data_IF_524006073850
#
_entry.id   IF_524006073850
#
_cell.length_a   1.000
_cell.length_b   1.000
_cell.length_c   1.000
_cell.angle_alpha   90.00
_cell.angle_beta   90.00
_cell.angle_gamma   90.00
#
_symmetry.space_group_name_H-M   'P 1'
#
loop_
_entity.id
_entity.type
_entity.pdbx_description
1 polymer ?
#
# COMPACT_ATOMS: atom_id res chain seq x y z
N UNK A 1 8.45 -40.72 33.13
CA UNK A 1 7.58 -41.54 32.14
C UNK A 1 6.82 -41.12 30.84
N UNK A 2 7.47 -41.41 29.97
CA UNK A 2 7.04 -40.97 28.64
C UNK A 2 5.51 -41.63 28.29
N UNK A 3 5.25 -40.18 27.61
CA UNK A 3 3.22 -40.37 27.80
C UNK A 3 3.72 -40.34 25.77
N UNK A 4 4.69 -40.69 25.43
CA UNK A 4 4.85 -41.22 23.67
C UNK A 4 4.55 -42.70 23.50
N UNK A 5 4.82 -43.36 24.65
CA UNK A 5 4.85 -44.97 23.77
C UNK A 5 3.62 -46.24 23.95
N UNK A 6 2.31 -45.37 24.26
CA UNK A 6 0.92 -45.88 24.46
C UNK A 6 0.03 -45.68 23.06
N UNK A 7 0.75 -45.09 22.40
CA UNK A 7 -0.17 -44.98 21.17
C UNK A 7 0.13 -45.78 19.72
N UNK A 8 1.33 -46.08 19.89
CA UNK A 8 2.05 -47.08 18.73
C UNK A 8 1.89 -48.39 18.68
N UNK A 9 0.87 -49.34 19.19
CA UNK A 9 0.93 -50.16 19.69
C UNK A 9 -0.56 -50.50 19.07
N UNK A 10 -1.60 -50.01 19.65
CA UNK A 10 -2.82 -50.55 18.81
C UNK A 10 -3.29 -50.22 17.06
N UNK A 11 -2.52 -49.92 16.40
CA UNK A 11 -3.22 -49.94 15.03
C UNK A 11 -2.07 -50.34 14.40
N UNK A 12 -1.35 -50.98 14.48
CA UNK A 12 -0.33 -52.53 14.22
C UNK A 12 -1.19 -53.76 14.09
N UNK A 13 -2.86 -53.46 13.44
CA UNK A 13 -3.73 -54.73 13.40
C UNK A 13 -3.04 -55.30 11.39
N UNK A 14 -2.20 -56.17 11.02
CA UNK A 14 -2.11 -56.91 9.96
C UNK A 14 -3.00 -56.06 8.62
N UNK A 15 -2.66 -55.22 7.74
CA UNK A 15 -2.42 -55.20 6.38
C UNK A 15 -1.31 -54.81 5.75
N UNK A 16 -0.94 -55.67 4.87
CA UNK A 16 0.13 -55.09 3.74
C UNK A 16 -0.13 -53.79 3.35
N UNK A 17 0.71 -52.53 3.74
CA UNK A 17 0.06 -51.06 3.81
C UNK A 17 1.81 -50.15 3.48
N UNK A 18 2.53 -50.35 2.27
CA UNK A 18 4.25 -50.02 1.80
C UNK A 18 4.03 -49.61 0.52
N UNK A 19 3.32 -49.46 0.05
CA UNK A 19 3.32 -48.66 -1.33
C UNK A 19 2.17 -47.62 -1.09
N UNK A 20 1.26 -47.36 -0.43
CA UNK A 20 0.42 -46.23 -0.93
C UNK A 20 0.60 -45.19 0.10
N UNK A 21 1.73 -44.87 1.09
CA UNK A 21 2.46 -43.78 1.42
C UNK A 21 2.64 -42.70 0.59
N UNK A 22 3.42 -43.31 -0.59
CA UNK A 22 4.23 -42.28 -1.42
C UNK A 22 3.48 -41.73 -2.44
N UNK A 23 1.94 -42.83 -3.02
CA UNK A 23 1.04 -41.73 -3.76
C UNK A 23 0.48 -41.21 -3.35
N UNK A 24 0.15 -41.53 -2.10
CA UNK A 24 -0.75 -39.64 -1.25
C UNK A 24 -0.30 -38.95 -0.79
N UNK A 25 1.07 -39.09 -0.45
CA UNK A 25 2.26 -38.16 -0.31
C UNK A 25 2.39 -36.66 -1.99
N UNK A 26 2.61 -38.33 -3.04
CA UNK A 26 2.91 -37.21 -4.30
C UNK A 26 1.42 -36.72 -4.92
N UNK A 27 0.58 -36.74 -4.39
CA UNK A 27 -0.84 -36.14 -4.74
C UNK A 27 -1.55 -35.08 -3.86
N UNK A 28 -1.05 -35.09 -2.47
CA UNK A 28 -0.91 -34.21 -1.78
C UNK A 28 -0.06 -32.68 -1.73
N UNK A 29 1.15 -33.26 -2.42
CA UNK A 29 2.22 -32.37 -3.04
C UNK A 29 2.10 -31.54 -4.00
N UNK A 30 1.09 -32.03 -5.14
CA UNK A 30 0.49 -32.13 -6.23
C UNK A 30 -0.29 -31.20 -6.28
N UNK A 31 -1.10 -31.33 -5.43
CA UNK A 31 -2.88 -30.27 -4.41
C UNK A 31 -2.15 -28.98 -4.32
N UNK A 32 -1.52 -28.74 -3.00
CA UNK A 32 -0.95 -27.90 -2.40
C UNK A 32 -0.09 -27.29 -3.06
N UNK A 33 0.62 -27.36 -4.52
CA UNK A 33 1.55 -27.06 -5.64
C UNK A 33 0.04 -26.23 -5.93
N UNK A 34 -0.49 -26.74 -6.96
CA UNK A 34 -1.56 -26.27 -7.94
C UNK A 34 -2.77 -25.35 -6.72
N UNK A 35 -3.10 -25.29 -5.80
CA UNK A 35 -3.58 -24.67 -4.98
C UNK A 35 -2.64 -23.22 -4.61
N UNK A 36 -1.51 -23.62 -4.06
CA UNK A 36 -0.37 -22.43 -4.17
C UNK A 36 -0.18 -21.40 -5.63
N UNK A 37 0.03 -22.33 -6.41
CA UNK A 37 0.05 -21.44 -7.73
C UNK A 37 -1.24 -21.17 -7.99
N UNK A 38 -2.33 -21.22 -8.03
CA UNK A 38 -3.99 -20.48 -8.28
C UNK A 38 -3.75 -19.55 -7.82
N UNK A 39 -3.22 -19.27 -6.37
CA UNK A 39 -3.73 -18.49 -5.37
C UNK A 39 -2.78 -17.42 -5.50
N UNK A 40 -1.22 -17.88 -5.59
CA UNK A 40 -0.14 -16.41 -6.48
C UNK A 40 -0.31 -15.97 -7.68
N UNK A 41 -1.47 -16.11 -8.36
CA UNK A 41 -1.28 -16.04 -9.77
C UNK A 41 -2.64 -14.90 -9.45
N UNK A 42 -4.03 -15.72 -8.67
CA UNK A 42 -4.91 -14.77 -8.49
C UNK A 42 -4.74 -13.51 -7.12
N UNK A 43 -3.95 -13.37 -6.57
CA UNK A 43 -3.36 -12.69 -6.07
C UNK A 43 -2.40 -11.48 -6.94
N UNK A 44 -1.92 -11.72 -7.72
CA UNK A 44 -0.92 -11.23 -8.63
C UNK A 44 -2.14 -10.73 -10.20
N UNK A 45 -3.04 -11.28 -9.96
CA UNK A 45 -4.15 -10.18 -11.20
C UNK A 45 -4.81 -9.44 -10.55
N UNK A 46 -5.08 -9.74 -9.23
CA UNK A 46 -6.19 -8.56 -8.38
C UNK A 46 -5.51 -7.53 -8.23
N UNK A 47 -4.35 -7.39 -8.05
CA UNK A 47 -3.16 -6.29 -7.48
C UNK A 47 -3.25 -5.75 -8.76
N UNK A 48 -3.11 -6.38 -9.84
CA UNK A 48 -2.69 -5.49 -11.15
C UNK A 48 -4.29 -5.12 -11.79
N UNK A 49 -4.70 -5.65 -11.93
CA UNK A 49 -6.39 -5.06 -11.26
C UNK A 49 -6.35 -4.22 -10.72
N UNK A 50 -6.21 -3.98 -9.79
CA UNK A 50 -6.60 -2.81 -8.75
C UNK A 50 -5.57 -1.92 -9.48
N UNK A 51 -4.18 -1.54 -9.50
CA UNK A 51 -3.23 -0.48 -9.72
C UNK A 51 -4.16 -0.08 -11.49
N UNK A 52 -4.48 -1.39 -11.97
CA UNK A 52 -4.66 -0.88 -13.56
C UNK A 52 -6.35 0.49 -13.45
N UNK A 53 -7.26 -0.45 -12.45
CA UNK A 53 -8.31 0.26 -12.07
C UNK A 53 -8.22 1.37 -11.22
N UNK A 54 -7.17 1.88 -10.70
CA UNK A 54 -6.99 2.59 -9.78
C UNK A 54 -6.61 4.27 -11.25
N UNK A 55 -5.35 3.91 -11.59
CA UNK A 55 -5.07 4.54 -12.70
C UNK A 55 -5.80 4.90 -13.90
N UNK A 56 -6.78 3.85 -14.32
CA UNK A 56 -7.78 4.53 -15.39
C UNK A 56 -9.01 4.59 -15.04
N UNK A 57 -9.71 4.45 -13.99
CA UNK A 57 -10.71 5.20 -13.27
C UNK A 57 -10.94 5.89 -12.32
N UNK A 58 -9.70 5.68 -11.12
CA UNK A 58 -9.87 6.68 -10.24
C UNK A 58 -9.33 7.66 -10.22
N UNK A 59 -8.05 8.07 -10.47
CA UNK A 59 -7.38 8.83 -11.07
C UNK A 59 -8.17 9.84 -11.94
N UNK A 60 -8.26 9.03 -12.97
CA UNK A 60 -9.17 9.90 -14.50
C UNK A 60 -10.08 10.86 -13.69
N UNK A 61 -11.30 9.88 -12.95
CA UNK A 61 -12.61 10.43 -12.15
C UNK A 61 -12.04 11.79 -11.38
N UNK A 62 -10.85 11.66 -10.41
CA UNK A 62 -10.83 12.64 -9.56
C UNK A 62 -10.30 14.13 -10.33
N UNK A 63 -9.60 13.53 -11.74
CA UNK A 63 -8.77 14.71 -12.51
C UNK A 63 -9.81 15.61 -12.90
N UNK A 64 -11.56 14.76 -13.17
CA UNK A 64 -12.40 15.78 -13.93
C UNK A 64 -12.70 16.12 -12.94
N UNK A 65 -13.31 15.41 -11.63
CA UNK A 65 -13.86 15.72 -10.85
C UNK A 65 -13.42 17.65 -10.60
N UNK A 66 -11.93 17.20 -9.94
CA UNK A 66 -11.14 18.45 -9.96
C UNK A 66 -11.49 19.53 -10.77
N UNK A 67 -11.31 19.42 -12.12
CA UNK A 67 -11.24 20.27 -13.11
C UNK A 67 -13.18 20.87 -12.53
N UNK A 68 -14.28 20.20 -12.81
CA UNK A 68 -15.54 20.10 -12.49
C UNK A 68 -15.97 21.37 -11.23
N UNK A 69 -15.39 21.29 -10.28
CA UNK A 69 -14.80 21.62 -8.46
C UNK A 69 -13.87 23.01 -8.44
N UNK A 70 -13.52 23.04 -9.59
CA UNK A 70 -12.32 24.41 -9.65
C UNK A 70 -10.94 24.02 -8.67
N UNK A 71 -10.70 22.77 -8.21
CA UNK A 71 -10.11 23.02 -7.22
C UNK A 71 -8.33 23.41 -8.06
N UNK A 72 -7.73 23.82 -6.22
CA UNK A 72 -6.57 24.31 -6.83
C UNK A 72 -5.48 22.97 -7.32
N UNK A 73 -4.83 23.92 -8.54
CA UNK A 73 -3.37 22.80 -8.43
C UNK A 73 -2.67 21.78 -7.01
N UNK A 74 -2.36 22.10 -6.23
CA UNK A 74 -2.42 22.05 -5.18
C UNK A 74 -3.02 20.71 -4.05
N UNK A 75 -4.34 21.40 -4.33
CA UNK A 75 -5.31 20.23 -3.66
C UNK A 75 -5.37 18.98 -4.94
N UNK A 76 -5.64 19.24 -6.04
CA UNK A 76 -5.24 18.17 -7.26
C UNK A 76 -4.35 17.17 -6.94
N UNK A 77 -3.23 17.82 -6.59
CA UNK A 77 -1.72 17.02 -6.45
C UNK A 77 -1.95 16.48 -4.85
N UNK A 78 -2.31 17.19 -4.15
CA UNK A 78 -2.33 16.33 -2.87
C UNK A 78 -3.26 14.89 -2.78
N UNK A 79 -5.03 15.04 -3.46
CA UNK A 79 -5.71 14.06 -3.42
C UNK A 79 -5.15 13.01 -4.55
N UNK A 80 -4.30 13.34 -5.86
CA UNK A 80 -3.85 12.08 -6.68
C UNK A 80 -2.53 11.26 -5.71
N UNK A 81 -1.97 12.53 -5.06
CA UNK A 81 -1.16 11.30 -4.07
C UNK A 81 -1.26 10.39 -3.45
N UNK A 82 -2.37 10.66 -2.72
CA UNK A 82 -3.12 9.63 -1.77
C UNK A 82 -3.80 8.63 -2.83
N UNK A 83 -4.31 9.02 -4.14
CA UNK A 83 -4.06 8.04 -5.54
C UNK A 83 -4.05 6.65 -5.56
N UNK A 84 -2.56 7.23 -5.43
CA UNK A 84 -1.22 6.47 -5.75
C UNK A 84 -1.44 5.46 -3.85
N UNK A 85 -1.61 5.50 -3.26
CA UNK A 85 -1.59 4.70 -2.20
C UNK A 85 -3.31 3.60 -1.84
N UNK A 86 -4.05 3.55 -2.98
CA UNK A 86 -5.04 3.31 -2.82
C UNK A 86 -4.48 1.66 -2.93
N UNK A 87 -3.90 1.01 -3.84
CA UNK A 87 -3.82 -0.65 -3.46
C UNK A 87 -3.08 -1.05 -2.59
N UNK A 88 -2.49 -0.38 -1.52
CA UNK A 88 -2.51 -0.51 -0.37
C UNK A 88 -3.24 -0.50 1.07
N UNK A 89 -4.23 0.14 0.60
CA UNK A 89 -5.47 0.67 0.96
C UNK A 89 -6.22 -0.84 1.16
N UNK A 90 -6.53 -1.24 -0.40
CA UNK A 90 -7.28 -2.40 -0.86
C UNK A 90 -6.69 -3.41 -0.36
N UNK A 91 -5.33 -3.78 -0.39
CA UNK A 91 -5.10 -5.36 0.20
C UNK A 91 -4.99 -5.12 2.09
N UNK A 92 -4.87 -4.02 2.53
CA UNK A 92 -4.96 -3.66 3.66
C UNK A 92 -6.07 -3.90 4.16
N UNK A 93 -7.36 -3.34 3.94
CA UNK A 93 -8.81 -3.56 4.39
C UNK A 93 -9.17 -5.02 3.83
N UNK A 94 -8.78 -5.87 2.67
CA UNK A 94 -8.87 -7.35 2.32
C UNK A 94 -8.28 -7.93 3.04
N UNK A 95 -7.29 -7.71 3.53
CA UNK A 95 -6.50 -8.40 4.41
C UNK A 95 -7.37 -8.66 6.00
N UNK A 96 -7.49 -7.17 6.36
CA UNK A 96 -8.01 -6.88 7.80
C UNK A 96 -9.38 -7.32 7.80
N UNK A 97 -10.42 -7.66 6.44
CA UNK A 97 -12.02 -8.12 6.54
C UNK A 97 -11.55 -9.95 6.05
N UNK A 98 -10.73 -10.52 6.47
CA UNK A 98 -10.60 -11.71 6.88
C UNK A 98 -9.45 -12.40 7.89
N UNK A 99 -10.16 -11.25 8.70
CA UNK A 99 -9.34 -12.07 10.05
C UNK A 99 -8.25 -11.86 10.29
N UNK A 100 -7.87 -12.05 11.52
CA UNK A 100 -6.69 -11.68 12.39
C UNK A 100 -5.23 -12.28 11.92
N UNK A 101 -5.26 -13.19 11.72
CA UNK A 101 -4.04 -14.05 11.08
C UNK A 101 -3.58 -13.14 9.44
N UNK A 102 -4.87 -12.88 8.96
CA UNK A 102 -4.54 -12.39 7.46
C UNK A 102 -4.14 -10.75 7.47
N UNK A 103 -4.97 -10.21 8.62
CA UNK A 103 -4.60 -8.46 8.48
C UNK A 103 -3.06 -8.70 8.80
N UNK A 104 -1.95 -9.21 10.12
CA UNK A 104 -0.86 -9.22 10.36
C UNK A 104 -0.13 -9.53 8.87
N UNK A 105 -0.79 -9.92 7.32
CA UNK A 105 -0.04 -9.59 6.24
C UNK A 105 -0.48 -8.37 6.10
N UNK A 106 -1.48 -7.72 5.74
CA UNK A 106 -1.72 -6.30 5.72
C UNK A 106 -0.89 -5.51 6.91
N UNK A 107 -0.15 -5.48 7.88
CA UNK A 107 0.40 -4.85 8.78
C UNK A 107 1.59 -4.70 7.93
N UNK A 108 2.21 -6.02 7.19
CA UNK A 108 3.51 -6.32 7.18
C UNK A 108 3.77 -5.68 5.14
N UNK A 109 2.06 -5.51 4.34
CA UNK A 109 1.79 -4.91 3.09
C UNK A 109 2.50 -3.20 3.65
N UNK A 110 1.99 -2.70 4.78
CA UNK A 110 2.46 -1.80 5.44
C UNK A 110 3.96 -1.37 5.51
N UNK A 111 4.70 -1.88 6.19
CA UNK A 111 5.68 -1.92 6.67
C UNK A 111 6.71 -1.98 5.87
N UNK A 112 6.40 -3.24 4.77
CA UNK A 112 7.43 -3.07 3.75
C UNK A 112 7.26 -2.04 2.43
N UNK A 113 6.00 -1.55 2.21
CA UNK A 113 5.58 -1.10 1.07
C UNK A 113 6.63 0.85 1.60
N UNK A 114 6.46 1.12 3.09
CA UNK A 114 7.28 2.16 3.50
C UNK A 114 9.09 2.06 3.03
N UNK A 115 9.19 0.65 3.38
CA UNK A 115 11.09 0.26 3.46
C UNK A 115 10.90 0.41 1.64
N UNK A 116 10.47 -0.31 1.03
CA UNK A 116 9.78 -0.03 -0.44
C UNK A 116 10.31 1.11 -1.53
N UNK A 117 9.21 1.94 -1.02
CA UNK A 117 9.11 3.32 -1.27
C UNK A 117 10.75 4.07 -1.01
N UNK A 118 10.96 3.99 0.01
CA UNK A 118 12.55 4.42 0.60
C UNK A 118 13.47 3.65 -0.94
N UNK A 119 13.72 2.54 -0.72
CA UNK A 119 14.58 1.77 -1.93
C UNK A 119 14.46 2.33 -3.12
N UNK A 120 13.22 2.73 -3.51
CA UNK A 120 12.68 2.85 -4.81
C UNK A 120 12.98 4.43 -5.14
N UNK A 121 13.13 5.09 -4.23
CA UNK A 121 13.30 6.77 -4.38
C UNK A 121 14.24 6.69 -4.72
N UNK A 122 15.36 5.73 -3.36
CA UNK A 122 16.84 6.02 -3.54
C UNK A 122 17.34 5.75 -4.65
N UNK A 123 16.82 4.50 -5.31
CA UNK A 123 17.03 4.17 -6.41
C UNK A 123 16.87 4.87 -7.92
N UNK A 124 15.75 5.74 -7.82
CA UNK A 124 15.88 6.64 -8.86
C UNK A 124 16.60 8.35 -8.13
N UNK A 125 16.94 8.30 -7.13
CA UNK A 125 18.47 9.74 -7.32
C UNK A 125 19.83 8.84 -7.51
N UNK A 126 19.78 7.74 -7.58
CA UNK A 126 21.17 7.27 -7.80
C UNK A 126 21.51 6.75 -9.20
N UNK A 127 19.66 6.88 -9.90
CA UNK A 127 19.63 6.60 -11.44
C UNK A 127 19.91 8.03 -12.05
N UNK A 128 19.16 9.04 -11.83
CA UNK A 128 19.22 10.19 -11.91
C UNK A 128 20.74 11.18 -11.17
N UNK A 129 21.69 10.64 -10.77
CA UNK A 129 22.51 11.26 -10.09
C UNK A 129 22.29 12.48 -9.11
N UNK A 130 21.22 12.35 -8.60
CA UNK A 130 21.08 13.66 -8.08
C UNK A 130 21.23 13.20 -6.38
N UNK A 131 22.10 12.41 -5.59
CA UNK A 131 22.29 12.10 -4.43
C UNK A 131 22.97 13.55 -3.52
N UNK A 132 23.74 13.82 -4.27
CA UNK A 132 24.07 15.73 -3.34
C UNK A 132 22.91 16.06 -3.59
N UNK A 133 21.66 16.08 -4.02
CA UNK A 133 20.96 16.96 -3.28
C UNK A 133 20.13 16.84 -2.58
N UNK A 134 20.31 15.54 -1.68
CA UNK A 134 19.78 15.49 -0.60
C UNK A 134 20.08 15.87 0.26
N UNK A 135 21.87 16.09 0.33
CA UNK A 135 22.16 17.08 1.75
C UNK A 135 22.24 18.24 1.99
N UNK A 136 20.74 18.82 1.10
CA UNK A 136 20.72 20.07 1.03
C UNK A 136 19.82 20.17 2.69
N UNK A 137 20.05 21.10 3.44
CA UNK A 137 19.45 21.60 4.66
C UNK A 137 17.74 21.84 4.24
N UNK A 138 17.32 22.28 3.02
CA UNK A 138 16.03 22.59 2.45
C UNK A 138 15.81 21.09 2.97
N UNK A 139 15.59 20.02 2.58
CA UNK A 139 15.28 18.88 3.25
C UNK A 139 15.22 17.54 3.83
N UNK A 140 15.84 18.71 5.30
CA UNK A 140 16.06 18.05 6.76
C UNK A 140 14.49 17.44 7.05
N UNK A 141 13.51 18.41 7.21
CA UNK A 141 12.04 17.95 7.58
C UNK A 141 11.48 16.60 6.77
N UNK A 142 11.67 16.85 5.59
CA UNK A 142 11.17 15.56 4.71
C UNK A 142 12.11 14.25 5.24
N UNK A 143 13.00 14.48 4.89
CA UNK A 143 13.69 13.17 5.67
C UNK A 143 13.08 12.97 6.76
N UNK A 144 13.46 13.71 7.83
CA UNK A 144 12.99 13.22 9.29
C UNK A 144 11.85 12.75 9.21
N UNK A 145 10.60 13.15 8.57
CA UNK A 145 9.35 12.34 8.34
C UNK A 145 9.54 11.46 7.72
N UNK A 146 10.22 11.06 6.38
CA UNK A 146 10.67 9.91 5.85
C UNK A 146 11.05 9.15 6.92
N UNK A 147 12.19 9.29 8.00
CA UNK A 147 12.73 8.33 8.28
C UNK A 147 12.07 7.42 9.62
N UNK A 148 11.19 8.95 10.25
CA UNK A 148 10.29 8.38 10.99
C UNK A 148 8.98 7.58 10.26
N UNK A 149 7.96 7.54 9.04
CA UNK A 149 7.33 6.72 8.61
C UNK A 149 8.17 5.09 8.22
N UNK A 150 9.46 5.39 8.36
CA UNK A 150 9.58 3.44 8.07
C UNK A 150 10.23 2.99 9.32
N UNK A 151 10.38 3.59 10.67
CA UNK A 151 10.96 3.44 11.78
C UNK A 151 10.08 2.76 12.79
N UNK A 152 9.06 3.44 12.26
CA UNK A 152 7.68 3.61 13.17
C UNK A 152 6.71 1.96 12.96
N UNK A 153 6.72 1.78 11.83
CA UNK A 153 5.96 0.28 11.03
C UNK A 153 7.12 -0.74 12.05
N UNK A 154 8.29 -0.63 11.63
CA UNK A 154 9.50 -1.64 12.25
C UNK A 154 9.57 -1.78 13.58
N UNK A 155 8.98 -0.76 14.17
CA UNK A 155 9.39 -0.48 15.84
C UNK A 155 7.98 -1.19 16.38
N UNK A 156 6.69 -1.21 15.62
CA UNK A 156 5.62 -1.93 15.93
C UNK A 156 5.70 -3.43 15.77
N UNK A 157 6.22 -3.61 14.49
CA UNK A 157 6.87 -4.91 14.25
C UNK A 157 7.76 -5.97 15.37
N UNK A 158 8.31 -4.89 15.87
CA UNK A 158 9.54 -5.73 16.98
C UNK A 158 8.97 -5.30 18.46
N UNK A 159 7.87 -5.01 18.63
CA UNK A 159 7.46 -4.86 19.88
C UNK A 159 6.31 -5.81 19.84
N UNK A 160 5.83 -5.78 18.74
CA UNK A 160 4.47 -7.33 18.89
C UNK A 160 2.77 -6.32 19.40
N UNK A 161 3.32 -4.86 19.46
CA UNK A 161 2.06 -4.23 19.50
C UNK A 161 0.78 -5.52 19.23
N UNK A 162 -0.48 -5.60 19.86
CA UNK A 162 -1.57 -5.75 19.72
C UNK A 162 -2.26 -5.07 18.62
N UNK A 163 -2.94 -5.82 17.23
CA UNK A 163 -4.36 -4.77 17.03
C UNK A 163 -5.22 -4.43 17.80
N UNK A 164 -5.53 -2.63 17.95
CA UNK A 164 -6.47 -2.36 18.72
C UNK A 164 -6.83 -1.19 18.41
N UNK A 165 -8.19 -0.80 18.73
CA UNK A 165 -9.16 0.60 18.40
C UNK A 165 -7.73 1.83 19.21
N UNK A 166 -7.48 1.43 20.06
CA UNK A 166 -6.39 2.55 20.67
C UNK A 166 -5.40 2.50 20.22
N UNK A 167 -4.94 1.72 19.48
CA UNK A 167 -3.68 1.56 18.70
C UNK A 167 -3.75 2.70 17.12
N UNK A 168 -4.92 2.47 17.05
CA UNK A 168 -5.58 2.84 15.27
C UNK A 168 -5.89 4.32 15.83
N UNK A 169 -6.64 4.47 16.86
CA UNK A 169 -6.62 5.98 17.16
C UNK A 169 -5.31 7.10 17.33
N UNK A 170 -3.91 6.05 18.24
CA UNK A 170 -3.09 6.40 18.52
C UNK A 170 -2.40 7.22 17.24
N UNK A 171 -2.43 6.04 16.18
CA UNK A 171 -1.59 5.70 14.63
C UNK A 171 -2.74 7.39 14.14
N UNK A 172 -4.06 7.55 14.02
CA UNK A 172 -4.31 8.71 13.46
C UNK A 172 -3.72 9.59 13.86
N UNK A 173 -4.06 9.89 15.41
CA UNK A 173 -3.21 11.03 15.81
C UNK A 173 -2.24 11.51 15.70
N UNK A 174 -0.98 10.29 15.56
CA UNK A 174 -0.05 10.76 14.63
C UNK A 174 0.07 11.36 13.50
N UNK A 175 -0.67 11.07 12.48
CA UNK A 175 -0.76 11.20 10.99
C UNK A 175 -1.57 13.04 11.29
N UNK A 176 -2.63 12.84 11.83
CA UNK A 176 -2.67 14.26 12.26
C UNK A 176 -1.89 15.15 12.74
N UNK A 177 -1.03 14.96 13.86
CA UNK A 177 0.19 15.47 14.40
C UNK A 177 1.06 15.94 13.29
N UNK A 178 1.82 15.00 12.42
CA UNK A 178 2.71 15.21 11.71
C UNK A 178 1.26 16.52 10.82
N UNK A 179 0.44 16.26 10.12
CA UNK A 179 0.21 17.53 9.23
C UNK A 179 -0.15 18.91 9.66
N UNK A 180 -0.20 18.62 10.84
CA UNK A 180 -0.07 19.99 12.21
C UNK A 180 1.56 20.55 12.05
N UNK A 181 2.28 19.44 12.36
CA UNK A 181 3.59 20.03 12.52
C UNK A 181 4.34 20.64 11.07
N UNK A 182 3.94 19.92 9.75
CA UNK A 182 4.53 20.28 8.61
C UNK A 182 3.37 21.94 8.01
N UNK A 183 1.98 21.96 8.85
CA UNK A 183 1.46 23.21 8.06
C UNK A 183 2.38 24.45 9.56
N UNK A 184 2.50 24.10 10.40
CA UNK A 184 3.13 24.86 11.56
C UNK A 184 4.92 25.29 10.60
N UNK A 185 5.47 24.56 10.51
CA UNK A 185 7.13 24.54 10.08
C UNK A 185 7.01 25.36 9.10
N UNK A 186 6.07 25.06 8.00
CA UNK A 186 6.10 26.04 6.81
C UNK A 186 5.31 27.32 6.91
N UNK A 187 4.51 27.18 8.01
CA UNK A 187 4.59 28.69 8.18
C UNK A 187 5.65 29.46 8.89
N UNK A 188 6.08 28.79 9.92
CA UNK A 188 7.17 29.65 10.59
C UNK A 188 8.59 30.08 9.62
N UNK A 189 9.00 28.96 8.55
CA UNK A 189 9.88 29.00 7.14
C UNK A 189 9.32 30.33 6.57
N UNK A 190 8.21 31.09 6.86
CA UNK A 190 7.79 31.66 5.57
C UNK A 190 7.15 31.13 4.42
N UNK A 191 7.37 29.95 3.83
CA UNK A 191 7.09 28.85 2.67
C UNK A 191 5.56 29.65 2.25
N UNK A 192 4.96 29.67 2.64
CA UNK A 192 3.28 30.03 2.76
C UNK A 192 2.82 31.07 1.91
N UNK A 193 3.69 31.85 0.93
CA UNK A 193 3.30 32.45 -0.01
C UNK A 193 4.09 32.17 -1.67
N UNK A 194 5.81 31.29 -0.84
CA UNK A 194 6.27 30.84 -2.42
C UNK A 194 6.04 29.63 -2.61
N UNK A 195 5.67 28.61 -2.05
CA UNK A 195 4.81 27.26 -2.34
C UNK A 195 3.62 27.72 -3.56
N UNK A 196 3.10 28.53 -3.33
CA UNK A 196 1.93 29.03 -4.43
C UNK A 196 2.66 29.68 -5.53
N UNK A 197 3.40 29.51 -6.01
CA UNK A 197 4.36 29.72 -7.36
C UNK A 197 5.36 28.90 -7.79
N UNK A 198 5.36 27.91 -6.79
CA UNK A 198 6.68 26.81 -7.48
C UNK A 198 6.10 25.54 -7.97
N UNK A 199 4.90 25.29 -7.63
CA UNK A 199 3.79 24.78 -8.41
C UNK A 199 3.78 24.97 -9.92
N UNK A 200 4.51 25.79 -11.31
CA UNK A 200 3.95 26.04 -12.05
C UNK A 200 3.20 24.56 -12.70
N UNK A 201 2.18 24.93 -13.86
CA UNK A 201 0.99 24.00 -13.99
C UNK A 201 1.40 22.84 -14.40
N UNK A 202 2.48 21.99 -14.45
CA UNK A 202 3.03 20.94 -15.38
C UNK A 202 3.37 20.11 -14.52
N UNK A 203 3.33 20.64 -13.17
CA UNK A 203 3.76 19.27 -11.98
C UNK A 203 2.49 18.33 -11.55
N UNK A 204 2.00 18.38 -12.02
CA UNK A 204 0.54 18.22 -11.37
C UNK A 204 -0.42 17.37 -12.83
N UNK A 205 0.38 17.68 -13.70
CA UNK A 205 0.45 17.09 -15.18
C UNK A 205 1.14 15.93 -15.13
N UNK A 206 1.72 15.13 -14.19
CA UNK A 206 2.67 14.14 -13.97
C UNK A 206 1.83 12.81 -14.61
N UNK A 207 1.46 12.45 -13.70
CA UNK A 207 0.74 11.06 -13.78
C UNK A 207 -0.56 10.66 -14.53
N UNK A 208 -1.02 11.87 -15.64
CA UNK A 208 -1.84 12.04 -16.00
C UNK A 208 -1.78 13.00 -17.54
N UNK A 209 -0.50 12.82 -18.03
CA UNK A 209 -0.08 13.55 -19.27
C UNK A 209 -0.42 12.34 -20.32
N UNK A 210 -1.37 11.93 -20.68
CA UNK A 210 -2.26 11.02 -21.47
C UNK A 210 -3.29 11.31 -21.41
N UNK A 211 -4.04 12.08 -22.77
CA UNK A 211 -5.19 12.60 -22.84
C UNK A 211 -5.68 13.69 -22.11
N UNK A 212 -5.88 14.67 -22.20
CA UNK A 212 -6.63 15.83 -22.06
C UNK A 212 -8.10 15.42 -22.85
N UNK A 213 -8.85 15.50 -22.19
CA UNK A 213 -10.38 14.82 -22.64
C UNK A 213 -11.28 16.42 -23.15
N UNK A 214 -11.96 16.66 -23.73
CA UNK A 214 -13.05 17.40 -23.87
C UNK A 214 -13.42 17.59 -22.19
N UNK A 215 -14.15 19.21 -22.20
CA UNK A 215 -14.70 19.00 -21.00
C UNK A 215 -15.86 18.50 -20.88
N UNK A 216 -15.99 16.99 -20.25
CA UNK A 216 -17.12 16.16 -20.16
C UNK A 216 -17.57 16.41 -18.61
N UNK A 217 -19.19 16.57 -18.77
CA UNK A 217 -20.12 16.56 -17.34
C UNK A 217 -19.84 16.25 -16.00
N UNK A 218 -19.91 16.76 -15.00
CA UNK A 218 -19.57 16.02 -13.46
C UNK A 218 -20.29 14.68 -13.32
N UNK A 219 -21.62 14.23 -14.40
CA UNK A 219 -21.92 12.81 -14.44
C UNK A 219 -21.16 11.91 -15.11
N UNK A 220 -19.86 12.16 -15.69
CA UNK A 220 -19.26 11.16 -16.42
C UNK A 220 -17.75 11.26 -15.07
N UNK A 221 -17.27 12.07 -14.34
CA UNK A 221 -16.38 12.28 -13.56
C UNK A 221 -16.91 11.02 -12.17
N UNK A 222 -18.23 11.03 -11.98
CA UNK A 222 -19.02 10.18 -10.52
C UNK A 222 -19.11 8.83 -11.27
N UNK A 223 -19.08 8.54 -12.49
CA UNK A 223 -19.61 7.30 -12.92
C UNK A 223 -18.10 6.76 -13.05
N UNK A 224 -17.35 7.21 -13.17
CA UNK A 224 -16.08 7.18 -13.47
C UNK A 224 -15.38 6.44 -11.87
N UNK A 225 -16.03 7.34 -10.79
CA UNK A 225 -15.55 6.89 -9.59
C UNK A 225 -16.21 5.91 -8.74
N UNK A 226 -17.31 5.61 -9.42
CA UNK A 226 -18.40 4.82 -8.84
C UNK A 226 -17.73 3.23 -9.24
N UNK A 227 -17.60 3.49 -10.69
CA UNK A 227 -17.25 1.83 -11.32
C UNK A 227 -15.76 1.64 -10.94
N UNK A 228 -14.94 2.54 -10.53
CA UNK A 228 -13.21 2.78 -9.80
C UNK A 228 -13.23 1.67 -8.46
N UNK A 229 -14.50 2.69 -7.39
CA UNK A 229 -14.97 1.74 -6.60
C UNK A 229 -15.23 0.66 -6.31
N UNK A 230 -16.48 0.20 -7.59
CA UNK A 230 -16.89 -1.23 -7.77
C UNK A 230 -15.87 -2.04 -8.15
N UNK A 231 -14.67 -2.15 -8.95
CA UNK A 231 -13.55 -2.58 -9.46
C UNK A 231 -12.90 -2.69 -8.14
N UNK A 232 -12.33 -2.08 -7.29
CA UNK A 232 -11.37 -1.73 -6.62
C UNK A 232 -12.15 -2.71 -5.34
N UNK A 233 -13.50 -2.72 -5.01
CA UNK A 233 -14.35 -3.73 -4.09
C UNK A 233 -14.25 -5.35 -4.27
N UNK A 234 -14.43 -5.21 -6.10
CA UNK A 234 -14.57 -6.59 -6.55
C UNK A 234 -12.83 -7.15 -6.73
N UNK A 235 -11.60 -6.53 -6.50
CA UNK A 235 -10.22 -6.77 -6.27
C UNK A 235 -9.72 -7.52 -5.15
N UNK A 236 -10.41 -6.04 -4.17
CA UNK A 236 -9.82 -6.21 -2.76
C UNK A 236 -10.89 -7.63 -1.95
N UNK A 237 -12.17 -8.59 -2.06
CA UNK A 237 -12.23 -8.94 -1.85
C UNK A 237 -11.65 -10.40 -2.52
N UNK A 238 -11.13 -10.65 -3.79
CA UNK A 238 -10.16 -11.62 -4.39
C UNK A 238 -9.37 -11.38 -4.12
N UNK A 239 -8.55 -10.48 -3.59
CA UNK A 239 -7.32 -10.24 -3.29
C UNK A 239 -6.85 -10.78 -1.70
N UNK A 240 -7.93 -10.79 -1.13
CA UNK A 240 -8.66 -10.84 0.61
C UNK A 240 -8.37 -12.66 0.64
N UNK A 241 -9.39 -12.87 -0.35
CA UNK A 241 -9.55 -14.72 -0.50
C UNK A 241 -8.02 -15.38 -0.29
N UNK A 242 -7.25 -15.14 -1.62
CA UNK A 242 -5.73 -15.34 -2.07
C UNK A 242 -4.96 -15.25 -0.93
N UNK A 243 -5.12 -13.76 -0.09
CA UNK A 243 -4.18 -14.01 1.13
C UNK A 243 -4.30 -14.41 2.03
N UNK A 244 -5.48 -14.83 2.61
CA UNK A 244 -6.09 -15.63 3.48
C UNK A 244 -5.63 -17.40 2.88
N UNK A 245 -6.14 -17.67 1.94
CA UNK A 245 -5.40 -19.30 1.49
C UNK A 245 -4.21 -19.47 1.48
N UNK A 246 -3.14 -18.26 1.14
CA UNK A 246 -2.01 -18.39 1.76
C UNK A 246 -1.41 -18.61 2.49
N UNK A 247 -1.66 -18.01 3.85
CA UNK A 247 -1.46 -17.66 5.07
C UNK A 247 -1.75 -18.95 6.07
N UNK A 248 -3.34 -18.88 5.92
CA UNK A 248 -3.96 -20.17 6.79
C UNK A 248 -4.18 -21.51 6.16
N UNK A 249 -4.20 -21.28 4.84
CA UNK A 249 -4.19 -22.49 4.08
C UNK A 249 -2.94 -23.76 3.86
N UNK A 250 -2.50 -22.43 3.44
CA UNK A 250 -0.67 -22.99 2.94
C UNK A 250 0.59 -22.57 4.21
N UNK A 251 0.17 -21.79 5.14
CA UNK A 251 0.85 -21.85 6.16
C UNK A 251 2.20 -21.58 5.41
N UNK A 252 1.68 -20.54 4.47
CA UNK A 252 2.79 -19.19 4.25
C UNK A 252 3.31 -18.28 5.59
N UNK A 253 4.29 -17.77 5.74
CA UNK A 253 4.33 -16.91 6.94
C UNK A 253 3.89 -15.16 6.12
N UNK A 254 2.66 -14.75 7.27
CA UNK A 254 2.08 -13.44 6.90
C UNK A 254 2.99 -12.39 6.49
N UNK A 255 4.10 -12.35 6.87
CA UNK A 255 4.72 -11.33 6.97
C UNK A 255 5.17 -11.28 5.25
N UNK A 256 5.42 -12.82 4.78
CA UNK A 256 5.82 -12.88 3.24
C UNK A 256 4.91 -12.39 2.21
N UNK A 257 3.53 -12.95 3.04
CA UNK A 257 2.78 -12.61 1.67
C UNK A 257 2.38 -10.94 2.06
N UNK A 258 2.63 -10.27 3.52
CA UNK A 258 2.37 -9.25 3.48
C UNK A 258 3.55 -8.19 2.50
N UNK A 259 4.89 -8.91 2.54
CA UNK A 259 6.09 -7.94 2.14
C UNK A 259 5.82 -7.94 0.24
N UNK A 260 5.53 -9.17 -0.28
CA UNK A 260 4.94 -9.87 -1.64
C UNK A 260 3.61 -8.68 -1.88
N UNK A 261 2.84 -8.10 -1.17
CA UNK A 261 1.89 -7.35 -1.34
C UNK A 261 2.69 -5.97 -1.49
N UNK A 262 3.51 -5.52 -0.57
CA UNK A 262 3.56 -4.06 -0.59
C UNK A 262 4.48 -3.87 -1.60
N UNK A 263 5.26 -4.85 -1.88
CA UNK A 263 6.10 -4.94 -3.55
C UNK A 263 5.65 -4.20 -4.45
N UNK A 264 4.22 -5.11 -4.85
CA UNK A 264 3.15 -4.80 -5.53
C UNK A 264 2.34 -3.97 -5.65
N UNK A 265 2.00 -3.14 -4.71
CA UNK A 265 0.89 -2.15 -4.76
C UNK A 265 1.94 -0.17 -4.38
N UNK A 266 3.47 -0.37 -4.46
CA UNK A 266 4.16 0.20 -4.55
C UNK A 266 4.84 0.29 -5.84
N UNK A 267 4.30 -0.23 -6.89
CA UNK A 267 4.02 0.32 -8.15
C UNK A 267 4.05 1.69 -8.67
N UNK A 268 2.90 2.17 -8.26
CA UNK A 268 2.35 3.72 -8.58
C UNK A 268 3.44 4.32 -8.47
N UNK A 269 4.11 4.26 -7.18
CA UNK A 269 4.63 5.06 -6.52
C UNK A 269 6.36 5.15 -7.13
N UNK A 270 6.82 3.95 -7.38
CA UNK A 270 7.89 3.56 -8.72
C UNK A 270 8.09 5.02 -9.33
N UNK A 271 6.86 4.35 -10.33
CA UNK A 271 6.48 5.40 -11.45
C UNK A 271 6.67 6.76 -11.53
N UNK A 272 6.13 7.16 -10.29
CA UNK A 272 5.76 8.59 -10.04
C UNK A 272 7.12 9.48 -9.60
N UNK A 273 8.21 8.47 -9.23
CA UNK A 273 9.15 8.78 -8.28
C UNK A 273 10.07 8.68 -10.03
N UNK A 274 10.32 7.97 -10.58
CA UNK A 274 10.50 8.33 -12.37
C UNK A 274 10.50 9.35 -13.00
N UNK A 275 9.34 9.58 -12.90
CA UNK A 275 8.54 10.27 -14.09
C UNK A 275 8.91 11.94 -14.02
N UNK A 276 8.79 12.39 -12.27
CA UNK A 276 9.21 13.38 -11.58
C UNK A 276 10.82 14.02 -12.17
N UNK A 277 11.63 12.81 -12.03
CA UNK A 277 13.16 13.04 -11.92
C UNK A 277 13.36 13.18 -13.23
N UNK A 278 12.75 12.42 -14.35
CA UNK A 278 12.74 12.11 -15.86
C UNK A 278 12.87 13.62 -16.28
N UNK A 279 11.78 14.43 -16.15
CA UNK A 279 10.87 15.77 -16.24
C UNK A 279 11.88 16.76 -16.22
N UNK A 280 12.45 16.58 -14.83
CA UNK A 280 13.52 17.59 -14.32
C UNK A 280 15.57 17.49 -15.25
N UNK A 281 15.54 16.43 -15.98
CA UNK A 281 16.70 16.09 -16.80
C UNK A 281 16.54 16.75 -17.53
N UNK A 282 18.42 17.33 -17.47
CA UNK A 282 18.60 18.45 -18.42
C UNK A 282 17.86 20.25 -18.68
N UNK A 283 17.59 20.38 -17.17
CA UNK A 283 17.30 21.74 -16.55
C UNK A 283 18.27 21.77 -15.89
N UNK A 284 17.78 23.45 -15.05
CA UNK A 284 18.78 24.20 -14.50
C UNK A 284 18.32 23.93 -13.22
N UNK A 285 19.44 24.43 -12.23
CA UNK A 285 19.63 23.59 -10.49
C UNK A 285 18.84 23.63 -9.55
N UNK A 286 18.11 25.04 -10.08
CA UNK A 286 16.28 25.16 -9.21
C UNK A 286 15.84 24.42 -9.64
N UNK A 287 15.28 23.63 -10.91
CA UNK A 287 14.00 23.06 -11.29
C UNK A 287 14.75 21.04 -10.39
N UNK A 288 15.72 21.24 -10.50
CA UNK A 288 16.75 19.76 -10.28
C UNK A 288 15.79 19.52 -8.58
N UNK A 289 16.52 20.55 -8.02
CA UNK A 289 15.87 20.78 -6.46
C UNK A 289 14.37 20.60 -6.25
N UNK A 290 13.47 21.26 -6.81
CA UNK A 290 12.52 21.69 -7.29
C UNK A 290 11.60 19.76 -7.04
N UNK A 291 12.25 19.39 -8.23
CA UNK A 291 12.12 17.97 -8.64
C UNK A 291 12.27 16.91 -7.40
N UNK A 292 13.67 16.94 -6.81
CA UNK A 292 13.94 16.40 -5.70
C UNK A 292 12.88 16.41 -4.56
N UNK A 293 12.67 17.88 -4.02
CA UNK A 293 11.62 18.07 -2.97
C UNK A 293 10.23 17.70 -3.45
N UNK A 294 9.62 17.73 -5.03
CA UNK A 294 8.25 17.46 -4.62
C UNK A 294 8.53 15.43 -4.65
N UNK A 295 9.77 14.77 -5.25
CA UNK A 295 9.84 13.20 -4.77
C UNK A 295 9.84 12.97 -3.27
N UNK A 296 10.47 13.80 -2.57
CA UNK A 296 10.51 13.92 -1.16
C UNK A 296 8.87 14.06 -0.74
N UNK A 297 8.17 15.33 -1.01
CA UNK A 297 6.96 15.25 -0.55
C UNK A 297 6.06 14.24 -0.94
N UNK A 298 6.18 13.49 -1.99
CA UNK A 298 5.61 12.21 -2.41
C UNK A 298 5.87 11.33 -1.56
N UNK A 299 7.13 10.95 -1.68
CA UNK A 299 7.37 9.65 -0.27
C UNK A 299 7.02 9.93 0.97
N UNK A 300 7.43 11.16 1.61
CA UNK A 300 6.79 10.82 2.74
C UNK A 300 5.16 11.47 3.14
N UNK A 301 4.63 11.79 2.35
CA UNK A 301 3.20 11.90 1.77
C UNK A 301 2.70 10.52 1.81
N UNK A 302 3.21 9.41 0.73
CA UNK A 302 2.57 7.99 1.20
C UNK A 302 2.74 7.47 2.12
N UNK A 303 4.14 7.94 2.65
CA UNK A 303 4.55 6.70 3.46
C UNK A 303 3.81 7.05 4.62
N UNK A 304 3.73 8.46 5.02
CA UNK A 304 2.94 8.77 6.58
C UNK A 304 1.51 8.39 6.16
N UNK A 305 1.10 8.44 5.15
CA UNK A 305 -0.57 8.26 4.85
C UNK A 305 -0.85 6.24 5.13
N UNK A 306 0.35 5.58 4.51
CA UNK A 306 0.48 4.08 4.83
C UNK A 306 0.42 3.78 5.99
N UNK A 307 0.84 4.06 7.49
CA UNK A 307 1.57 4.01 8.63
C UNK A 307 -0.03 4.59 9.30
N UNK A 308 -0.40 6.13 9.19
CA UNK A 308 -0.84 6.72 9.93
C UNK A 308 -2.74 7.51 9.34
N UNK A 309 -2.80 6.56 8.47
CA UNK A 309 -3.89 6.62 7.81
C UNK A 309 -4.78 5.34 7.17
N UNK A 310 -3.77 4.39 6.75
CA UNK A 310 -4.67 3.60 5.73
C UNK A 310 -4.26 2.15 6.91
N UNK A 311 -3.14 2.16 7.48
CA UNK A 311 -3.23 0.90 8.66
C UNK A 311 -4.72 1.37 9.62
N UNK A 312 -4.34 2.09 10.19
CA UNK A 312 -5.60 2.51 11.29
C UNK A 312 -6.68 2.20 10.40
N UNK A 313 -7.36 2.50 9.31
CA UNK A 313 -8.66 2.57 8.76
C UNK A 313 -8.70 0.60 8.50
N UNK A 314 -7.59 -0.22 8.15
CA UNK A 314 -7.61 -1.45 8.04
C UNK A 314 -7.92 -1.98 9.74
N UNK A 315 -7.32 -1.29 10.63
CA UNK A 315 -7.96 -1.60 12.05
C UNK A 315 -8.66 -1.96 12.74
N UNK A 316 -9.70 -0.44 11.97
CA UNK A 316 -10.85 -0.19 12.52
C UNK A 316 -11.94 -1.19 11.40
N UNK A 317 -11.83 -1.70 10.41
CA UNK A 317 -12.52 -2.62 9.99
C UNK A 317 -12.28 -3.78 10.26
N UNK A 318 -11.11 -4.44 10.86
CA UNK A 318 -10.79 -5.56 11.26
C UNK A 318 -11.94 -5.54 12.95
N UNK A 319 -11.77 -4.33 13.40
CA UNK A 319 -12.24 -4.36 15.04
C UNK A 319 -14.20 -4.18 14.51
N UNK A 320 -14.47 -3.62 13.12
CA UNK A 320 -16.09 -3.95 13.00
C UNK A 320 -16.44 -5.05 12.69
N UNK A 321 -15.55 -5.99 11.40
CA UNK A 321 -15.55 -7.27 11.42
C UNK A 321 -16.10 -8.32 12.26
N UNK A 322 -14.65 -8.49 13.31
CA UNK A 322 -15.06 -9.01 14.67
C UNK A 322 -15.89 -9.26 15.67
N UNK A 323 -16.61 -7.77 15.53
CA UNK A 323 -17.77 -7.27 16.89
C UNK A 323 -19.16 -7.75 15.40
N UNK A 324 -18.92 -7.77 14.44
CA UNK A 324 -20.31 -8.24 13.60
C UNK A 324 -20.31 -9.84 13.23
N UNK A 325 -18.77 -10.39 13.83
CA UNK A 325 -19.03 -11.78 13.66
C UNK A 325 -19.21 -12.06 11.68
N UNK A 326 -18.71 -11.22 10.87
CA UNK A 326 -18.63 -11.38 9.41
C UNK A 326 -17.27 -12.04 9.28
N UNK A 327 -16.11 -12.42 10.17
CA UNK A 327 -15.13 -13.48 9.91
C UNK A 327 -15.43 -14.68 9.87
N UNK A 328 -16.64 -15.27 10.72
CA UNK A 328 -17.32 -16.34 10.38
C UNK A 328 -18.31 -16.53 9.49
N UNK A 329 -18.61 -15.57 8.51
CA UNK A 329 -19.92 -15.28 7.38
C UNK A 329 -18.92 -16.00 6.37
N UNK A 330 -18.17 -15.25 5.79
CA UNK A 330 -17.16 -15.42 4.55
C UNK A 330 -16.23 -16.12 4.75
N UNK A 331 -15.96 -17.26 5.81
CA UNK A 331 -15.10 -18.51 6.06
C UNK A 331 -15.86 -19.38 5.85
N UNK A 332 -17.09 -19.41 5.17
CA UNK A 332 -17.62 -20.96 4.42
C UNK A 332 -18.25 -21.20 2.94
#
# INVERSE_FOLDING_TARGET
>A
MNWRAAWLGQVLGNADFRQDKHCLCWSASALISRDLGLALLELLLSIGFTIVAVRLLVINGLERLAQVLGWSAKTQGQILGYATSLPELVAVLATALNGRESLEGGFWNIASSNVINLVLFLAAVVFYLRHWELLNPRFIEEISFCGFSVLLPLVLAATGVSPSLVLSLALLGCFLGYHLLDHNLAELQGKRGQEASAQTPDQAQGIAAEHTPPRQGTGTALALLLMGAMALAIAGYRLGDSAEMLIEAIQLPAWLVGCCLGLVTSLPELTSFFELYGRSTGQGETRKLDATQANLDTLVSSNMANIGLIYPLGLVAFQISERLGLDGLIGT
#
